data_IF_133865048335
#
_entry.id   IF_133865048335
#
_cell.length_a   1.000
_cell.length_b   1.000
_cell.length_c   1.000
_cell.angle_alpha   90.00
_cell.angle_beta   90.00
_cell.angle_gamma   90.00
#
_symmetry.space_group_name_H-M   'P 1'
#
loop_
_entity.id
_entity.type
_entity.pdbx_description
1 polymer ?
#
# COMPACT_ATOMS: atom_id res chain seq x y z
N UNK A 1 7.84 -16.35 19.50
CA UNK A 1 8.12 -16.36 17.35
C UNK A 1 7.16 -15.37 17.37
N UNK A 2 7.64 -14.01 16.79
CA UNK A 2 6.66 -12.87 16.47
C UNK A 2 6.88 -13.37 15.22
N UNK A 3 5.29 -13.50 14.78
CA UNK A 3 5.23 -13.52 13.03
C UNK A 3 5.17 -12.28 12.72
N UNK A 4 5.48 -12.12 11.60
CA UNK A 4 5.19 -11.19 10.22
C UNK A 4 4.53 -10.03 10.87
N UNK A 5 4.57 -9.32 11.67
CA UNK A 5 4.19 -7.54 11.59
C UNK A 5 4.62 -6.59 11.91
N UNK A 6 5.12 -6.17 10.44
CA UNK A 6 5.67 -4.99 10.64
C UNK A 6 5.15 -3.73 11.16
N UNK A 7 5.54 -3.07 11.83
CA UNK A 7 4.67 -1.98 12.59
C UNK A 7 4.16 -1.05 11.59
N UNK A 8 3.27 -0.68 11.69
CA UNK A 8 2.65 0.34 10.45
C UNK A 8 3.46 1.20 10.11
N UNK A 9 4.31 1.18 9.03
CA UNK A 9 5.07 2.16 8.23
C UNK A 9 4.45 2.92 8.00
N UNK A 10 4.00 3.78 8.37
CA UNK A 10 3.59 5.35 8.39
C UNK A 10 4.44 6.11 7.51
N UNK A 11 5.98 5.85 7.69
CA UNK A 11 7.36 6.21 7.45
C UNK A 11 7.36 6.44 6.25
N UNK A 12 7.18 5.04 5.48
CA UNK A 12 8.01 5.02 4.20
C UNK A 12 6.71 5.53 2.85
N UNK A 13 5.43 6.07 3.43
CA UNK A 13 5.14 6.95 2.32
C UNK A 13 4.53 8.03 2.91
N UNK A 14 5.04 8.00 3.95
CA UNK A 14 4.50 9.38 4.45
C UNK A 14 5.91 10.47 4.36
N UNK A 15 7.27 10.05 3.79
CA UNK A 15 8.19 10.80 3.74
C UNK A 15 8.13 11.15 2.28
N UNK A 16 7.32 10.60 1.40
CA UNK A 16 7.33 10.90 -0.28
C UNK A 16 6.01 12.25 -0.22
N UNK A 17 5.34 11.88 0.86
CA UNK A 17 3.76 13.31 1.08
C UNK A 17 4.02 14.74 0.28
N UNK A 18 5.60 15.15 1.06
CA UNK A 18 5.85 16.21 0.52
C UNK A 18 6.59 16.68 -0.93
N UNK A 19 6.98 15.64 -1.26
CA UNK A 19 7.55 15.50 -2.41
C UNK A 19 6.36 15.47 -3.68
N UNK A 20 5.07 14.73 -3.39
CA UNK A 20 3.89 14.65 -3.97
C UNK A 20 2.89 16.17 -3.58
N UNK A 21 2.99 16.29 -2.82
CA UNK A 21 2.44 17.81 -2.51
C UNK A 21 2.63 18.65 -3.53
N UNK A 22 1.17 19.04 -3.99
CA UNK A 22 1.07 20.10 -5.03
C UNK A 22 1.32 19.54 -6.55
N UNK A 23 1.71 18.04 -6.59
CA UNK A 23 2.59 17.63 -8.03
C UNK A 23 1.01 16.76 -8.32
N UNK A 24 0.18 15.56 -7.43
CA UNK A 24 -0.58 15.17 -7.27
C UNK A 24 -2.03 15.43 -7.32
N UNK A 25 -2.63 15.48 -8.23
CA UNK A 25 -4.42 15.37 -7.87
C UNK A 25 -5.08 15.12 -6.89
N UNK A 26 -5.88 15.77 -5.71
CA UNK A 26 -6.29 15.09 -4.41
C UNK A 26 -7.15 14.17 -5.25
N UNK A 27 -7.77 14.03 -6.15
CA UNK A 27 -8.99 13.50 -7.28
C UNK A 27 -8.45 12.34 -8.11
N UNK A 28 -6.57 12.45 -7.97
CA UNK A 28 -6.12 11.73 -8.72
C UNK A 28 -6.36 10.27 -8.22
N UNK A 29 -6.51 8.73 -9.06
CA UNK A 29 -6.20 7.68 -8.28
C UNK A 29 -5.40 7.59 -7.39
N UNK A 30 -4.31 8.41 -7.22
CA UNK A 30 -2.77 8.47 -6.67
C UNK A 30 -3.44 8.96 -5.29
N UNK A 31 -4.20 9.79 -5.17
CA UNK A 31 -4.62 11.00 -4.62
C UNK A 31 -5.79 9.83 -3.69
N UNK A 32 -6.58 9.46 -4.04
CA UNK A 32 -7.44 8.25 -3.37
C UNK A 32 -6.38 6.80 -2.90
N UNK A 33 -5.86 6.65 -3.20
CA UNK A 33 -5.22 5.29 -3.07
C UNK A 33 -4.29 6.08 -1.52
N UNK A 34 -3.69 6.95 -1.73
CA UNK A 34 -3.28 7.59 -0.92
C UNK A 34 -4.02 7.61 0.18
N UNK A 35 -5.02 8.30 0.52
CA UNK A 35 -5.89 8.75 1.50
C UNK A 35 -6.69 6.93 2.17
N UNK A 36 -6.85 6.47 1.06
CA UNK A 36 -8.40 5.03 1.47
C UNK A 36 -7.35 4.09 1.78
N UNK A 37 -6.41 3.60 0.93
CA UNK A 37 -5.65 2.63 1.22
C UNK A 37 -6.02 1.56 2.19
N UNK A 38 -5.44 1.92 3.61
CA UNK A 38 -5.97 1.08 4.80
C UNK A 38 -7.43 0.91 5.32
N UNK A 39 -8.30 1.53 4.29
CA UNK A 39 -9.61 1.15 4.73
C UNK A 39 -10.06 0.06 3.66
N UNK A 40 -9.63 0.50 2.42
CA UNK A 40 -10.13 -0.04 1.01
C UNK A 40 -8.80 -1.88 1.12
N UNK A 41 -8.28 -1.46 1.26
CA UNK A 41 -7.07 -2.54 1.55
C UNK A 41 -6.60 -2.88 2.83
N UNK A 42 -7.35 -3.20 4.15
CA UNK A 42 -6.70 -3.55 5.22
C UNK A 42 -5.79 -4.73 5.15
N UNK A 43 -4.53 -4.91 5.99
CA UNK A 43 -3.90 -5.41 5.62
C UNK A 43 -4.17 -7.24 6.26
N UNK A 44 -5.21 -7.06 7.31
CA UNK A 44 -5.88 -8.18 7.63
C UNK A 44 -6.50 -9.44 6.74
N UNK A 45 -6.85 -9.01 5.23
CA UNK A 45 -8.05 -9.04 4.66
C UNK A 45 -7.07 -9.76 3.35
N UNK A 46 -5.37 -9.70 3.81
CA UNK A 46 -4.75 -10.38 2.40
C UNK A 46 -3.52 -10.90 3.89
N UNK A 47 -3.70 -11.34 5.26
CA UNK A 47 -2.89 -12.33 5.93
C UNK A 47 -2.77 -13.37 6.10
N UNK A 48 -3.69 -14.06 5.46
CA UNK A 48 -3.27 -15.61 4.91
C UNK A 48 -2.66 -15.70 4.02
N UNK A 49 -2.74 -14.89 2.54
CA UNK A 49 -1.77 -15.06 1.07
C UNK A 49 -0.17 -14.44 1.11
N UNK A 50 -0.06 -13.80 2.71
CA UNK A 50 1.54 -13.48 2.65
C UNK A 50 1.99 -14.13 4.03
N UNK A 51 1.29 -14.84 4.68
CA UNK A 51 1.64 -15.76 6.28
C UNK A 51 2.95 -16.75 5.67
N UNK A 52 2.95 -17.25 4.77
CA UNK A 52 4.15 -18.02 4.53
C UNK A 52 5.50 -17.76 3.11
N UNK A 53 4.66 -17.17 2.28
CA UNK A 53 5.62 -16.10 1.12
C UNK A 53 5.84 -15.01 1.02
N UNK A 54 4.97 -14.23 2.25
CA UNK A 54 5.20 -12.90 2.18
C UNK A 54 6.48 -12.07 3.05
N UNK A 55 7.08 -11.09 2.08
CA UNK A 55 8.30 -10.26 2.56
C UNK A 55 7.69 -9.47 4.10
N UNK A 56 8.35 -10.01 4.96
CA UNK A 56 8.28 -9.24 6.23
C UNK A 56 8.73 -7.66 6.26
N UNK A 57 8.89 -6.93 4.99
CA UNK A 57 9.51 -5.62 5.37
C UNK A 57 8.30 -4.69 4.40
N UNK A 58 7.50 -5.77 3.56
CA UNK A 58 6.51 -4.77 2.57
C UNK A 58 4.87 -5.36 3.00
N UNK A 59 3.95 -4.50 3.82
CA UNK A 59 3.07 -4.72 3.99
C UNK A 59 2.16 -5.20 3.01
N UNK A 60 1.40 -5.98 3.28
CA UNK A 60 0.12 -6.50 2.20
C UNK A 60 -0.38 -5.70 1.43
N UNK A 61 -0.90 -4.47 2.24
CA UNK A 61 -1.48 -3.48 1.41
C UNK A 61 -1.07 -2.50 0.13
N UNK A 62 0.62 -2.91 0.93
CA UNK A 62 1.13 -2.01 -0.63
C UNK A 62 1.36 -2.66 -2.05
N UNK A 63 1.15 -4.25 -1.92
CA UNK A 63 0.87 -5.01 -2.83
C UNK A 63 -0.17 -5.32 -3.32
N UNK A 64 -1.10 -5.07 -3.04
CA UNK A 64 -2.93 -4.71 -3.20
C UNK A 64 -2.80 -3.65 -4.14
N UNK A 65 -2.10 -2.40 -3.28
CA UNK A 65 -2.08 -1.30 -4.21
C UNK A 65 -1.44 -0.92 -5.95
N UNK A 66 -0.31 -1.81 -5.62
CA UNK A 66 0.48 -1.90 -7.11
C UNK A 66 -0.35 -3.02 -7.41
N UNK A 67 -1.06 -4.00 -7.73
CA UNK A 67 -1.56 -4.53 -8.17
C UNK A 67 -2.64 -3.78 -9.07
N UNK A 68 -3.65 -2.95 -8.20
CA UNK A 68 -4.45 -2.02 -8.76
C UNK A 68 -3.97 -1.09 -9.45
N UNK A 69 -3.11 -0.39 -9.54
CA UNK A 69 -1.94 0.38 -10.40
C UNK A 69 -1.79 -0.09 -11.49
N UNK A 70 -1.06 -1.45 -11.50
CA UNK A 70 -0.90 -2.41 -12.38
C UNK A 70 -1.75 -2.63 -13.72
N UNK A 71 -3.09 -2.73 -13.21
CA UNK A 71 -4.35 -3.42 -13.60
C UNK A 71 -4.70 -2.00 -14.35
N UNK A 72 -4.62 -0.69 -13.66
CA UNK A 72 -4.97 0.91 -14.63
C UNK A 72 -4.65 0.93 -15.65
N UNK A 73 -3.18 1.11 -15.22
CA UNK A 73 -2.31 1.38 -16.35
C UNK A 73 -1.89 0.44 -17.88
N UNK A 74 -2.49 -0.96 -17.35
CA UNK A 74 -2.68 -2.28 -18.66
C UNK A 74 -1.04 -2.94 -18.53
N UNK A 75 -0.39 -2.81 -16.87
CA UNK A 75 0.62 -3.42 -16.80
C UNK A 75 0.87 -4.88 -16.34
N UNK A 76 -0.53 -5.63 -16.88
CA UNK A 76 -0.27 -6.99 -16.14
C UNK A 76 -1.23 -8.10 -17.05
#
# INVERSE_FOLDING_TARGET
MTLGRTPKQADLLCASERFCEGRVSPESIYGVLHRECFTLFPDEMFADLFTDVGRRSVPPMIVAVVMVLQRIEGCS
#
